data_IF_232009054310
#
_entry.id   IF_232009054310
#
_cell.length_a   1.000
_cell.length_b   1.000
_cell.length_c   1.000
_cell.angle_alpha   90.00
_cell.angle_beta   90.00
_cell.angle_gamma   90.00
#
_symmetry.space_group_name_H-M   'P 1'
#
loop_
_entity.id
_entity.type
_entity.pdbx_description
1 polymer ?
#
# COMPACT_ATOMS: atom_id res chain seq x y z
N UNK A 1 15.13 -12.89 12.46
CA UNK A 1 15.41 -12.78 11.64
C UNK A 1 14.13 -13.20 10.84
N UNK A 2 14.60 -13.18 9.31
CA UNK A 2 13.54 -13.43 8.39
C UNK A 2 14.12 -15.04 8.53
N UNK A 3 13.08 -15.80 8.29
CA UNK A 3 13.11 -17.03 7.65
C UNK A 3 13.34 -17.12 6.48
N UNK A 4 13.50 -16.44 5.47
CA UNK A 4 13.41 -16.32 4.11
C UNK A 4 12.66 -16.15 3.50
N UNK A 5 11.55 -15.72 4.34
CA UNK A 5 9.98 -15.52 3.26
C UNK A 5 9.99 -13.75 3.13
N UNK A 6 10.20 -13.48 1.54
CA UNK A 6 10.08 -12.19 1.18
C UNK A 6 8.70 -11.38 1.21
N UNK A 7 8.63 -10.98 1.42
CA UNK A 7 7.22 -10.49 1.32
C UNK A 7 6.92 -9.35 0.30
N UNK A 8 6.05 -10.08 -0.86
CA UNK A 8 5.90 -8.87 -2.08
C UNK A 8 5.30 -7.75 -2.19
N UNK A 9 5.57 -6.99 -2.98
CA UNK A 9 4.10 -5.86 -3.01
C UNK A 9 2.68 -6.07 -3.14
N UNK A 10 2.36 -7.11 -3.72
CA UNK A 10 1.21 -7.55 -3.58
C UNK A 10 0.43 -8.00 -2.49
N UNK A 11 1.61 -8.48 -1.72
CA UNK A 11 1.10 -8.85 -0.23
C UNK A 11 0.97 -8.05 0.77
N UNK A 12 1.23 -6.90 0.03
CA UNK A 12 1.47 -5.38 1.13
C UNK A 12 0.31 -4.83 0.77
N UNK A 13 -0.31 -4.70 -0.59
CA UNK A 13 -1.42 -3.92 -0.80
C UNK A 13 -2.18 -4.60 -0.70
N UNK A 14 -2.48 -6.06 -0.58
CA UNK A 14 -3.79 -6.96 0.16
C UNK A 14 -3.56 -6.78 1.35
N UNK A 15 -2.83 -6.51 1.92
CA UNK A 15 -2.33 -6.49 3.62
C UNK A 15 -3.63 -5.16 3.47
N UNK A 16 -2.96 -4.12 3.49
CA UNK A 16 -3.56 -2.66 3.95
C UNK A 16 -4.93 -3.19 3.57
N UNK A 17 -5.52 -3.38 2.33
CA UNK A 17 -6.65 -3.31 2.40
C UNK A 17 -7.59 -4.16 3.09
N UNK A 18 -6.95 -5.14 3.41
CA UNK A 18 -7.58 -5.90 4.97
C UNK A 18 -7.41 -4.96 6.47
N UNK A 19 -6.88 -4.88 5.91
CA UNK A 19 -6.45 -3.77 7.48
C UNK A 19 -7.63 -2.77 7.26
N UNK A 20 -7.55 -1.73 6.25
CA UNK A 20 -8.30 -1.12 6.02
C UNK A 20 -10.03 -1.75 6.66
N UNK A 21 -10.37 -2.43 6.07
CA UNK A 21 -11.63 -3.50 5.96
C UNK A 21 -11.97 -3.70 7.63
N UNK A 22 -10.96 -4.15 8.43
CA UNK A 22 -11.05 -4.54 9.86
C UNK A 22 -10.90 -3.51 10.75
N UNK A 23 -10.46 -1.98 10.27
CA UNK A 23 -10.83 -0.54 11.00
C UNK A 23 -11.87 -0.48 11.06
N UNK A 24 -12.82 -0.75 9.43
CA UNK A 24 -14.41 -0.39 9.41
C UNK A 24 -15.34 -1.33 9.33
N UNK A 25 -14.71 -2.38 9.92
CA UNK A 25 -15.75 -3.48 10.28
C UNK A 25 -16.68 -4.04 9.35
N UNK A 26 -16.08 -3.68 7.97
CA UNK A 26 -17.04 -4.20 6.68
C UNK A 26 -16.06 -4.39 5.78
N UNK A 27 -16.81 -5.34 4.79
CA UNK A 27 -16.11 -5.41 3.27
C UNK A 27 -15.66 -4.36 2.21
N UNK A 28 -14.85 -4.42 1.60
CA UNK A 28 -14.72 -3.17 0.48
C UNK A 28 -14.31 -3.97 -0.67
N UNK A 29 -15.34 -3.37 -1.50
CA UNK A 29 -14.66 -4.06 -3.12
C UNK A 29 -13.29 -2.86 -3.10
N UNK A 30 -12.84 -4.07 -4.74
CA UNK A 30 -11.67 -3.34 -5.15
C UNK A 30 -12.05 -2.29 -5.65
N UNK A 31 -13.55 -2.19 -6.53
CA UNK A 31 -13.42 -1.03 -6.63
C UNK A 31 -13.58 0.04 -6.48
N UNK A 32 -14.23 -0.09 -4.60
CA UNK A 32 -14.72 1.31 -4.07
C UNK A 32 -13.18 1.40 -3.24
N UNK A 33 -12.17 0.13 -2.89
CA UNK A 33 -11.56 0.72 -2.75
C UNK A 33 -10.00 1.59 -3.83
N UNK A 34 -10.10 1.22 -4.80
CA UNK A 34 -9.46 1.53 -5.79
C UNK A 34 -9.79 3.16 -5.83
N UNK A 35 -11.21 3.67 -6.01
CA UNK A 35 -11.28 4.86 -6.08
C UNK A 35 -11.26 5.83 -4.53
N UNK A 36 -11.01 5.20 -3.70
CA UNK A 36 -10.55 6.03 -2.20
C UNK A 36 -8.92 5.94 -2.64
N UNK A 37 -8.37 5.02 -3.23
CA UNK A 37 -6.73 5.46 -3.22
C UNK A 37 -6.73 6.59 -4.46
N UNK A 38 -7.33 6.91 -5.50
CA UNK A 38 -7.35 7.29 -6.73
C UNK A 38 -6.36 6.65 -7.85
N UNK A 39 -6.71 4.94 -7.84
CA UNK A 39 -6.52 4.69 -8.87
C UNK A 39 -7.48 3.91 -9.99
N UNK A 40 -7.15 3.72 -10.65
CA UNK A 40 -8.24 2.52 -11.48
C UNK A 40 -8.43 1.51 -11.53
N UNK A 41 -9.55 1.05 -11.33
CA UNK A 41 -10.06 -0.52 -11.05
C UNK A 41 -8.85 -1.54 -11.42
N UNK A 42 -8.66 -1.66 -12.76
CA UNK A 42 -7.96 -2.29 -13.20
C UNK A 42 -6.58 -2.36 -12.63
N UNK A 43 -6.07 -1.32 -12.78
CA UNK A 43 -4.89 -0.82 -12.42
C UNK A 43 -4.59 -1.51 -10.71
N UNK A 44 -5.38 -1.48 -10.15
CA UNK A 44 -5.67 -1.96 -8.48
C UNK A 44 -5.64 -3.26 -8.70
N UNK A 45 -6.43 -4.00 -9.42
CA UNK A 45 -6.48 -5.66 -9.31
C UNK A 45 -5.20 -6.25 -10.05
N UNK A 46 -4.24 -4.97 -10.89
CA UNK A 46 -3.22 -5.91 -11.26
C UNK A 46 -2.02 -5.43 -9.96
N UNK A 47 -2.43 -4.72 -9.16
CA UNK A 47 -0.97 -4.48 -7.94
C UNK A 47 -1.43 -5.83 -6.86
N UNK A 48 -3.09 -6.34 -6.92
CA UNK A 48 -3.29 -7.12 -5.76
C UNK A 48 -2.74 -8.36 -6.46
N UNK A 49 -2.60 -8.51 -7.73
CA UNK A 49 -2.54 -9.89 -8.42
C UNK A 49 -0.66 -9.98 -8.47
N UNK A 50 -0.14 -9.00 -8.62
CA UNK A 50 1.30 -9.08 -8.76
C UNK A 50 1.84 -9.12 -10.50
N UNK A 51 1.01 -8.60 -10.87
CA UNK A 51 1.16 -8.30 -12.54
C UNK A 51 1.44 -7.17 -12.53
N UNK A 52 2.07 -6.07 -12.18
CA UNK A 52 2.15 -4.88 -12.24
C UNK A 52 3.00 -4.32 -11.01
N UNK A 53 4.16 -3.91 -10.73
CA UNK A 53 4.61 -3.88 -9.47
C UNK A 53 5.72 -2.48 -9.24
N UNK A 54 4.76 -1.70 -9.70
CA UNK A 54 5.82 -0.18 -9.76
C UNK A 54 7.13 0.11 -9.19
N UNK A 55 8.13 -0.03 -10.27
CA UNK A 55 9.45 0.05 -9.14
C UNK A 55 9.64 0.97 -8.16
N UNK A 56 8.73 2.54 -8.75
CA UNK A 56 9.21 3.11 -7.87
C UNK A 56 8.28 3.28 -6.64
N UNK A 57 7.34 1.98 -6.24
CA UNK A 57 6.80 2.25 -5.15
C UNK A 57 7.92 1.34 -4.28
N UNK A 58 8.42 -0.16 -4.87
CA UNK A 58 9.41 -0.45 -4.26
C UNK A 58 10.56 0.37 -3.42
N UNK A 59 11.30 1.17 -4.51
CA UNK A 59 11.93 2.33 -3.95
C UNK A 59 11.92 2.86 -3.26
N UNK A 60 10.32 3.41 -2.74
CA UNK A 60 9.94 4.05 -2.16
C UNK A 60 9.60 3.45 -0.33
N UNK A 61 9.55 2.20 -0.38
CA UNK A 61 9.52 1.12 0.50
C UNK A 61 10.85 1.40 0.89
N UNK A 62 11.53 1.05 -0.12
CA UNK A 62 12.80 0.45 0.52
C UNK A 62 13.43 1.53 1.67
N UNK A 63 13.31 3.25 0.67
CA UNK A 63 13.84 4.39 1.53
C UNK A 63 13.57 4.02 2.63
N UNK A 64 11.99 4.04 3.20
CA UNK A 64 11.41 4.47 4.40
C UNK A 64 11.75 3.54 5.20
N UNK A 65 12.04 2.36 4.84
CA UNK A 65 12.52 1.25 6.11
C UNK A 65 13.90 1.40 6.30
N UNK A 66 14.93 3.04 5.68
CA UNK A 66 15.79 3.18 6.36
C UNK A 66 15.54 4.47 7.54
N UNK A 67 14.53 4.63 7.93
CA UNK A 67 13.73 6.02 8.41
C UNK A 67 13.46 5.34 9.88
N UNK A 68 13.72 6.11 10.52
CA UNK A 68 12.64 5.50 12.38
C UNK A 68 11.25 5.76 12.18
N UNK A 69 10.19 4.78 12.86
CA UNK A 69 8.84 5.17 12.47
C UNK A 69 8.21 6.70 12.72
N UNK A 70 9.05 7.42 13.35
CA UNK A 70 8.21 9.07 13.57
C UNK A 70 8.41 9.23 12.01
N UNK A 71 9.34 9.21 11.34
CA UNK A 71 9.88 9.59 10.30
C UNK A 71 9.05 9.20 9.23
N UNK A 72 8.92 7.70 9.32
CA UNK A 72 7.76 6.93 8.08
C UNK A 72 6.71 7.55 8.13
N UNK A 73 6.00 7.98 9.50
CA UNK A 73 4.59 8.68 9.32
C UNK A 73 5.50 9.82 9.16
N UNK A 74 5.89 10.87 8.75
CA UNK A 74 5.51 12.24 8.78
C UNK A 74 5.76 11.94 7.03
N UNK A 75 6.42 11.24 6.73
CA UNK A 75 6.70 11.21 5.00
C UNK A 75 5.16 10.80 4.56
N UNK A 76 4.98 9.81 5.04
CA UNK A 76 3.52 9.19 4.47
C UNK A 76 2.31 10.52 4.40
N UNK A 77 2.82 11.28 5.64
CA UNK A 77 1.62 11.99 6.15
C UNK A 77 1.53 13.16 5.67
N UNK A 78 2.52 13.75 5.21
CA UNK A 78 2.68 14.85 4.25
C UNK A 78 2.68 14.36 2.78
N UNK A 79 2.50 13.12 2.22
CA UNK A 79 1.78 13.32 1.10
C UNK A 79 0.72 13.60 1.27
N UNK A 80 -0.04 13.30 2.04
CA UNK A 80 -1.53 13.01 2.63
C UNK A 80 -2.43 14.75 2.30
N UNK A 81 -1.29 15.37 3.07
CA UNK A 81 -1.18 16.72 3.43
C UNK A 81 -1.36 17.62 1.89
N UNK A 82 -0.16 17.27 1.26
CA UNK A 82 0.00 18.01 0.07
C UNK A 82 -0.86 17.42 -1.04
N UNK A 83 -2.12 16.56 -1.12
CA UNK A 83 -2.86 16.15 -2.26
C UNK A 83 -4.15 17.47 -2.23
N UNK A 84 -4.30 18.28 -1.79
CA UNK A 84 -5.33 19.33 -1.68
C UNK A 84 -5.28 20.17 -3.10
#
# INVERSE_FOLDING_TARGET
MFSGHTVELKELISGAHHLVEAREKKRITQTDMAQRIGVGYRTYLEYQRGTNAPLAMKALLNLLNLLDDAEIVRVVREWEESRE
#
